data_IF_683595046310
#
_entry.id   IF_683595046310
#
_cell.length_a   1.000
_cell.length_b   1.000
_cell.length_c   1.000
_cell.angle_alpha   90.00
_cell.angle_beta   90.00
_cell.angle_gamma   90.00
#
_symmetry.space_group_name_H-M   'P 1'
#
loop_
_entity.id
_entity.type
_entity.pdbx_description
1 polymer ?
#
# COMPACT_ATOMS: atom_id res chain seq x y z
N UNK A 1 -6.65 10.20 5.80
CA UNK A 1 -5.54 9.03 5.04
C UNK A 1 -6.95 8.51 4.40
N UNK A 2 -6.26 7.76 3.36
CA UNK A 2 -7.61 7.47 2.09
C UNK A 2 -7.08 5.60 2.83
N UNK A 3 -7.93 4.70 1.83
CA UNK A 3 -8.14 3.73 2.07
C UNK A 3 -8.20 3.04 0.65
N UNK A 4 -7.91 1.81 0.80
CA UNK A 4 -7.96 0.90 -0.23
C UNK A 4 -7.52 -0.97 -0.36
N UNK A 5 -7.69 -1.47 -1.43
CA UNK A 5 -7.50 -2.82 -1.52
C UNK A 5 -6.30 -3.30 -2.25
N UNK A 6 -5.39 -3.88 -1.48
CA UNK A 6 -3.71 -4.55 -1.93
C UNK A 6 -4.35 -5.22 -3.54
N UNK A 7 -4.13 -4.18 -4.35
CA UNK A 7 -4.03 -5.39 -5.77
C UNK A 7 -3.28 -6.34 -6.15
N UNK A 8 -2.01 -6.27 -5.58
CA UNK A 8 -0.76 -7.87 -5.63
C UNK A 8 0.65 -6.86 -4.47
N UNK A 9 0.98 -8.09 -4.05
CA UNK A 9 2.21 -7.58 -3.69
C UNK A 9 3.21 -8.78 -3.37
N UNK A 10 4.61 -8.18 -3.80
CA UNK A 10 5.52 -9.25 -3.60
C UNK A 10 6.44 -9.33 -3.07
N UNK A 11 6.67 -10.12 -1.79
CA UNK A 11 6.86 -10.42 -1.08
C UNK A 11 8.43 -10.24 -1.05
N UNK A 12 8.88 -11.06 -2.19
CA UNK A 12 10.55 -11.22 -2.32
C UNK A 12 11.01 -10.03 -3.14
N UNK A 13 10.42 -9.10 -3.74
CA UNK A 13 10.83 -7.70 -4.20
C UNK A 13 10.82 -6.28 -3.37
N UNK A 14 9.71 -6.74 -2.51
CA UNK A 14 9.04 -5.73 -1.14
C UNK A 14 8.87 -4.63 -1.83
N UNK A 15 8.09 -5.56 -2.70
CA UNK A 15 6.08 -4.05 -3.69
C UNK A 15 5.69 -4.13 -4.26
N UNK A 16 4.61 -3.69 -4.28
CA UNK A 16 3.40 -4.07 -5.02
C UNK A 16 2.32 -2.79 -5.31
N UNK A 17 1.00 -2.76 -5.28
CA UNK A 17 0.17 -2.04 -5.78
C UNK A 17 -1.03 -1.67 -4.80
N UNK A 18 -1.70 -0.78 -4.66
CA UNK A 18 -3.06 -0.58 -4.20
C UNK A 18 -3.89 0.24 -5.03
N UNK A 19 -5.20 -0.12 -5.01
CA UNK A 19 -6.01 0.57 -5.76
C UNK A 19 -7.04 1.11 -4.81
N UNK A 20 -7.28 2.35 -4.97
CA UNK A 20 -7.33 3.33 -3.78
C UNK A 20 -8.78 3.60 -4.04
N UNK A 21 -10.00 3.52 -2.84
CA UNK A 21 -11.01 3.44 -2.72
C UNK A 21 -11.62 4.64 -3.26
N UNK A 22 -11.41 5.75 -3.34
CA UNK A 22 -11.63 6.92 -4.12
C UNK A 22 -11.55 7.06 -5.93
N UNK A 23 -10.77 5.65 -6.10
CA UNK A 23 -10.97 5.63 -7.67
C UNK A 23 -9.29 6.42 -7.92
N UNK A 24 -9.37 6.30 -9.46
CA UNK A 24 -8.16 7.37 -9.83
C UNK A 24 -7.01 5.80 -10.14
N UNK A 25 -5.94 6.22 -10.64
CA UNK A 25 -4.79 5.08 -10.84
C UNK A 25 -4.20 4.67 -9.27
N UNK A 26 -3.67 3.63 -9.84
CA UNK A 26 -3.53 2.49 -8.83
C UNK A 26 -1.74 3.23 -8.25
N UNK A 27 -1.81 2.58 -6.80
CA UNK A 27 -0.94 3.45 -6.21
C UNK A 27 0.15 2.45 -5.99
N UNK A 28 1.12 2.48 -6.40
CA UNK A 28 2.96 2.25 -5.63
C UNK A 28 3.00 1.69 -4.32
N UNK A 29 2.94 0.80 -3.81
CA UNK A 29 3.39 0.85 -2.39
C UNK A 29 4.93 -0.08 -2.17
N UNK A 30 5.59 0.69 -1.17
CA UNK A 30 7.03 -0.14 -1.28
C UNK A 30 6.67 -0.57 0.45
N UNK A 31 7.68 -1.55 0.68
CA UNK A 31 7.76 -2.16 2.19
C UNK A 31 8.03 -1.26 3.21
N UNK A 32 9.17 -0.39 2.76
CA UNK A 32 9.64 0.76 3.77
C UNK A 32 8.33 1.80 4.31
N UNK A 33 7.34 1.63 3.44
CA UNK A 33 5.98 2.51 4.29
C UNK A 33 5.09 2.17 4.83
N UNK A 34 5.33 0.48 4.83
CA UNK A 34 4.64 -0.57 5.83
C UNK A 34 5.03 -0.25 7.32
N UNK A 35 3.61 0.34 8.01
CA UNK A 35 3.60 0.50 9.58
C UNK A 35 3.41 -1.09 10.20
N UNK A 36 4.60 -1.68 10.76
CA UNK A 36 4.45 -3.10 11.08
C UNK A 36 5.77 -3.21 12.14
N UNK A 37 5.70 -3.92 13.21
CA UNK A 37 6.48 -4.26 13.98
C UNK A 37 7.39 -5.62 13.61
N UNK A 38 6.70 -6.17 12.48
CA UNK A 38 7.11 -7.70 12.19
C UNK A 38 7.52 -7.55 10.50
N UNK A 39 7.57 -8.38 9.97
CA UNK A 39 8.04 -8.93 8.45
C UNK A 39 6.71 -7.83 7.44
N UNK A 40 7.27 -6.61 6.98
CA UNK A 40 6.76 -6.02 6.05
C UNK A 40 6.11 -6.70 4.88
N UNK A 41 4.89 -6.71 4.65
CA UNK A 41 3.84 -7.36 3.45
C UNK A 41 3.35 -6.55 3.84
N UNK A 42 2.17 -7.11 2.44
CA UNK A 42 1.18 -7.37 2.25
C UNK A 42 0.45 -7.88 1.49
N UNK A 43 -0.62 -8.67 1.72
CA UNK A 43 -1.49 -9.61 1.09
C UNK A 43 -2.68 -9.35 -0.07
N UNK A 44 -2.29 -9.99 -1.20
CA UNK A 44 -3.20 -9.33 -2.21
C UNK A 44 -5.01 -9.79 -1.92
N UNK A 45 -6.21 -8.67 -1.72
CA UNK A 45 -6.79 -8.16 -1.59
C UNK A 45 -7.39 -8.00 -0.27
N UNK A 46 -5.91 -7.56 0.19
CA UNK A 46 -5.81 -6.63 2.21
C UNK A 46 -6.69 -5.66 1.94
N UNK A 47 -7.08 -4.94 2.97
CA UNK A 47 -7.51 -4.02 3.09
C UNK A 47 -6.73 -2.87 4.39
N UNK A 48 -6.50 -1.77 3.68
CA UNK A 48 -5.29 -0.85 4.08
C UNK A 48 -5.81 0.67 4.14
N UNK A 49 -5.46 1.60 4.93
CA UNK A 49 -5.55 2.77 5.48
C UNK A 49 -4.01 3.17 5.06
N UNK A 50 -3.69 4.47 4.50
CA UNK A 50 -2.79 5.03 3.50
C UNK A 50 -2.58 6.38 3.74
N UNK A 51 -1.93 7.21 3.77
CA UNK A 51 -1.08 8.57 3.29
C UNK A 51 -1.25 8.15 1.41
N UNK A 52 -1.57 9.06 1.20
CA UNK A 52 -1.31 9.49 -0.90
C UNK A 52 -0.28 10.45 -0.96
N UNK A 53 1.13 10.25 -1.41
CA UNK A 53 2.22 11.08 -1.38
C UNK A 53 2.87 11.05 -2.77
N UNK A 54 3.93 11.86 -3.57
CA UNK A 54 4.41 12.00 -4.68
C UNK A 54 5.48 11.70 -4.38
N UNK A 55 6.06 10.61 -5.10
CA UNK A 55 7.59 10.05 -5.19
C UNK A 55 8.19 9.67 -6.28
N UNK A 56 9.48 9.60 -6.36
CA UNK A 56 10.36 9.78 -7.66
C UNK A 56 9.74 9.24 -8.37
N UNK A 57 8.71 7.84 -8.22
CA UNK A 57 7.93 7.27 -9.12
C UNK A 57 6.55 7.71 -9.55
N UNK A 58 5.89 9.05 -9.12
CA UNK A 58 5.04 9.28 -9.61
C UNK A 58 3.90 9.05 -7.91
N UNK A 59 2.52 8.90 -8.09
CA UNK A 59 1.78 8.68 -7.20
C UNK A 59 2.17 7.43 -5.92
N UNK A 60 2.71 7.36 -4.74
CA UNK A 60 2.94 6.16 -3.78
C UNK A 60 2.03 6.08 -2.26
N UNK A 61 1.55 4.93 -2.17
CA UNK A 61 1.08 4.60 -0.77
C UNK A 61 2.31 4.81 0.59
N UNK A 62 2.38 5.81 1.64
CA UNK A 62 3.07 5.75 2.59
C UNK A 62 2.18 5.88 3.46
N UNK A 63 2.87 5.51 4.93
CA UNK A 63 2.32 5.22 6.05
C UNK A 63 1.32 4.34 6.04
N UNK A 64 2.21 3.21 5.21
CA UNK A 64 0.67 1.78 4.79
C UNK A 64 -0.10 1.14 6.10
N UNK A 65 -1.11 1.04 6.83
CA UNK A 65 -1.45 0.50 7.79
C UNK A 65 -2.52 -0.49 7.49
N UNK A 66 -2.07 -1.96 7.58
CA UNK A 66 -3.93 -3.06 7.86
C UNK A 66 -4.64 -2.91 8.20
N UNK A 67 -6.08 -2.86 8.06
CA UNK A 67 -6.82 -2.76 8.75
C UNK A 67 -7.80 -3.79 8.43
N UNK A 68 -7.96 -4.47 9.70
CA UNK A 68 -8.83 -5.52 9.58
C UNK A 68 -10.34 -4.78 9.63
N UNK A 69 -11.19 -5.14 8.82
CA UNK A 69 -12.46 -5.55 8.65
C UNK A 69 -13.10 -6.19 9.73
#
# INVERSE_FOLDING_TARGET
MATGIVKWFNDSKGFGFITPDGGGEDLFAHFSAIQSNGFKTLQENQRVSFEVTIGPKGKQAANIQSIQS
#
